data_IF_857777520900
#
_entry.id   IF_857777520900
#
_cell.length_a   1.000
_cell.length_b   1.000
_cell.length_c   1.000
_cell.angle_alpha   90.00
_cell.angle_beta   90.00
_cell.angle_gamma   90.00
#
_symmetry.space_group_name_H-M   'P 1'
#
loop_
_entity.id
_entity.type
_entity.pdbx_description
1 polymer ?
#
# COMPACT_ATOMS: atom_id res chain seq x y z
N UNK A 1 -2.15 -7.14 15.03
CA UNK A 1 -2.94 -7.90 14.16
C UNK A 1 -2.92 -8.93 14.28
N UNK A 2 -3.70 -9.89 13.85
CA UNK A 2 -4.11 -11.32 13.78
C UNK A 2 -3.31 -12.23 12.74
N UNK A 3 -2.64 -12.90 13.00
CA UNK A 3 -2.14 -14.29 11.35
C UNK A 3 -2.26 -14.66 12.11
N UNK A 4 -2.94 -14.94 10.25
CA UNK A 4 -3.85 -16.40 9.85
C UNK A 4 -3.34 -17.24 9.71
N UNK A 5 -1.73 -17.26 9.69
CA UNK A 5 -0.70 -19.10 9.94
C UNK A 5 -1.21 -19.76 11.20
N UNK A 6 -1.64 -19.08 12.08
CA UNK A 6 -1.93 -19.53 13.39
C UNK A 6 -2.99 -19.89 13.59
N UNK A 7 -4.07 -19.91 13.19
CA UNK A 7 -5.47 -20.34 12.45
C UNK A 7 -5.64 -21.53 11.34
N UNK A 8 -4.96 -20.87 10.38
CA UNK A 8 -5.10 -21.45 8.88
C UNK A 8 -4.27 -21.32 7.67
N UNK A 9 -2.67 -21.93 8.57
CA UNK A 9 -1.62 -21.65 7.25
C UNK A 9 -2.11 -22.19 5.93
N UNK A 10 -3.00 -23.29 5.72
CA UNK A 10 -2.81 -23.88 4.16
C UNK A 10 -3.93 -22.61 3.66
N UNK A 11 -4.66 -21.92 3.98
CA UNK A 11 -5.64 -20.65 3.43
C UNK A 11 -4.83 -19.71 3.53
N UNK A 12 -4.00 -19.18 4.16
CA UNK A 12 -3.02 -18.12 4.60
C UNK A 12 -1.73 -18.73 3.15
N UNK A 13 -1.06 -19.18 3.16
CA UNK A 13 -0.50 -20.22 1.63
C UNK A 13 -1.18 -19.75 0.75
N UNK A 14 -2.42 -20.07 0.27
CA UNK A 14 -3.19 -19.99 -1.00
C UNK A 14 -3.06 -18.58 -0.82
N UNK A 15 -3.78 -17.93 -0.26
CA UNK A 15 -2.99 -15.93 -0.49
C UNK A 15 -2.17 -15.72 -0.67
N UNK A 16 -1.16 -15.81 0.17
CA UNK A 16 0.44 -15.33 -0.40
C UNK A 16 0.15 -16.31 -2.05
N UNK A 17 -0.22 -17.20 -2.29
CA UNK A 17 0.06 -17.63 -3.87
C UNK A 17 -0.42 -16.64 -4.60
N UNK A 18 -1.49 -16.53 -4.17
CA UNK A 18 -2.25 -15.48 -5.35
C UNK A 18 -1.71 -14.10 -5.20
N UNK A 19 -1.15 -13.42 -4.18
CA UNK A 19 -0.52 -12.22 -4.25
C UNK A 19 0.69 -12.81 -5.19
N UNK A 20 1.76 -13.14 -4.93
CA UNK A 20 2.80 -13.55 -5.45
C UNK A 20 2.94 -13.84 -6.93
N UNK A 21 1.42 -14.63 -7.51
CA UNK A 21 1.06 -14.37 -8.79
C UNK A 21 0.53 -13.30 -9.31
N UNK A 22 0.00 -12.53 -8.25
CA UNK A 22 -0.42 -11.03 -8.62
C UNK A 22 0.90 -10.10 -8.77
N UNK A 23 1.68 -9.96 -8.46
CA UNK A 23 3.15 -9.26 -8.50
C UNK A 23 3.93 -9.79 -9.63
N UNK A 24 3.88 -10.94 -10.21
CA UNK A 24 4.12 -11.40 -11.05
C UNK A 24 3.67 -11.21 -12.41
N UNK A 25 2.46 -10.57 -12.47
CA UNK A 25 2.07 -9.98 -13.62
C UNK A 25 2.11 -9.21 -13.70
N UNK A 26 1.81 -8.42 -12.46
CA UNK A 26 2.43 -6.80 -12.46
C UNK A 26 3.31 -6.15 -12.91
N UNK A 27 5.03 -6.93 -12.74
CA UNK A 27 6.27 -6.74 -13.06
C UNK A 27 6.41 -6.85 -14.38
N UNK A 28 5.13 -6.93 -15.18
CA UNK A 28 5.29 -7.86 -16.95
C UNK A 28 4.11 -6.79 -17.23
N UNK A 29 4.13 -5.96 -16.63
CA UNK A 29 2.76 -4.65 -17.03
C UNK A 29 1.19 -5.27 -17.50
N UNK A 30 0.77 -6.70 -16.88
CA UNK A 30 -0.10 -7.11 -16.98
C UNK A 30 -0.99 -6.54 -15.92
N UNK A 31 -1.46 -5.27 -15.85
CA UNK A 31 -1.98 -4.96 -14.71
C UNK A 31 -3.68 -5.60 -14.66
N UNK A 32 -4.77 -5.92 -15.45
CA UNK A 32 -5.64 -6.46 -15.66
C UNK A 32 -5.47 -7.70 -15.26
N UNK A 33 -4.83 -8.59 -15.17
CA UNK A 33 -4.73 -10.00 -14.67
C UNK A 33 -4.07 -9.60 -13.45
N UNK A 34 -2.82 -8.56 -13.25
CA UNK A 34 -2.44 -8.80 -11.81
C UNK A 34 -3.63 -7.97 -10.84
N UNK A 35 -4.57 -7.08 -11.40
CA UNK A 35 -5.76 -6.44 -10.23
C UNK A 35 -6.72 -7.38 -10.01
N UNK A 36 -7.18 -8.34 -10.85
CA UNK A 36 -8.35 -9.64 -10.57
C UNK A 36 -7.74 -10.64 -9.74
N UNK A 37 -6.11 -11.02 -9.25
CA UNK A 37 -5.37 -11.77 -8.47
C UNK A 37 -5.39 -11.10 -7.14
N UNK A 38 -5.38 -9.78 -6.96
CA UNK A 38 -5.52 -9.09 -6.19
C UNK A 38 -6.64 -9.03 -5.38
N UNK A 39 -7.42 -8.83 -6.08
CA UNK A 39 -9.29 -9.14 -5.69
C UNK A 39 -9.65 -9.88 -4.88
N UNK A 40 -9.26 -11.29 -5.90
CA UNK A 40 -9.02 -12.57 -5.37
C UNK A 40 -8.11 -12.81 -4.20
N UNK A 41 -7.64 -12.49 -3.86
CA UNK A 41 -6.52 -12.15 -2.44
C UNK A 41 -7.24 -12.09 -1.50
N UNK A 42 -7.83 -10.62 -1.52
CA UNK A 42 -8.72 -9.88 -0.66
C UNK A 42 -10.01 -10.51 -0.68
N UNK A 43 -10.74 -11.03 -1.38
CA UNK A 43 -11.72 -11.69 -1.09
C UNK A 43 -12.08 -13.42 -0.15
N UNK A 44 -10.53 -13.43 -0.66
CA UNK A 44 -9.89 -14.93 0.85
C UNK A 44 -10.06 -14.46 2.23
N UNK A 45 -9.37 -13.23 2.51
CA UNK A 45 -9.78 -12.60 3.42
C UNK A 45 -10.58 -12.89 4.92
N UNK A 46 -10.85 -13.76 5.73
CA UNK A 46 -12.16 -14.14 6.69
C UNK A 46 -12.30 -12.61 7.42
N UNK A 47 -13.45 -12.30 7.71
CA UNK A 47 -13.75 -10.79 8.43
C UNK A 47 -13.92 -11.14 9.65
N UNK A 48 -13.51 -10.54 10.83
CA UNK A 48 -13.17 -9.04 9.57
C UNK A 48 -11.77 -8.75 8.99
N UNK A 49 -11.80 -8.23 7.73
CA UNK A 49 -10.67 -8.50 7.08
C UNK A 49 -9.37 -7.89 7.83
N UNK A 50 -9.79 -6.47 8.27
CA UNK A 50 -8.99 -5.46 8.92
C UNK A 50 -8.54 -5.90 9.73
N UNK A 51 -8.96 -7.31 10.51
CA UNK A 51 -8.08 -7.62 11.72
C UNK A 51 -6.74 -8.60 11.44
N UNK A 52 -6.95 -8.77 10.01
CA UNK A 52 -5.69 -10.09 9.76
C UNK A 52 -4.29 -9.36 9.15
N UNK A 53 -3.14 -9.39 9.23
CA UNK A 53 -1.80 -9.08 8.98
C UNK A 53 -1.76 -8.73 7.79
N UNK A 54 -2.19 -10.07 6.91
CA UNK A 54 -1.65 -10.28 5.58
C UNK A 54 -2.72 -9.43 4.65
N UNK A 55 -3.84 -9.17 5.34
CA UNK A 55 -4.24 -7.49 4.39
C UNK A 55 -3.71 -6.66 4.59
N UNK A 56 -2.86 -6.00 5.23
CA UNK A 56 -1.63 -5.13 4.72
C UNK A 56 -1.13 -4.93 3.47
N UNK A 57 -0.55 -6.72 3.67
CA UNK A 57 -0.11 -6.69 1.46
C UNK A 57 -0.49 -6.40 0.56
N UNK A 58 -2.21 -7.30 1.33
CA UNK A 58 -3.24 -7.23 0.06
C UNK A 58 -3.41 -5.84 -0.44
N UNK A 59 -3.80 -5.13 1.18
CA UNK A 59 -4.05 -3.32 0.61
C UNK A 59 -2.92 -2.90 -0.27
N UNK A 60 -1.37 -2.76 0.01
CA UNK A 60 -0.52 -2.16 -0.57
C UNK A 60 -0.44 -2.62 -1.97
N UNK A 61 -0.69 -4.10 -2.38
CA UNK A 61 -0.87 -4.80 -3.90
C UNK A 61 -1.86 -3.62 -4.47
N UNK A 62 -3.36 -3.79 -3.54
CA UNK A 62 -4.20 -2.75 -4.30
C UNK A 62 -4.13 -0.92 -4.56
N UNK A 63 -3.43 -0.81 -3.67
CA UNK A 63 -3.03 0.63 -3.64
C UNK A 63 -2.06 0.72 -4.76
N UNK A 64 -0.74 0.20 -5.20
CA UNK A 64 -0.08 0.15 -5.98
C UNK A 64 -0.44 -0.30 -7.36
N UNK A 65 -1.37 -0.93 -7.74
CA UNK A 65 -1.64 -0.97 -8.91
C UNK A 65 -2.88 0.04 -9.26
N UNK A 66 -4.11 0.08 -8.49
CA UNK A 66 -4.77 1.42 -8.94
C UNK A 66 -3.91 2.91 -8.88
N UNK A 67 -2.55 3.08 -8.35
CA UNK A 67 -1.78 3.56 -8.44
C UNK A 67 -1.50 3.98 -10.24
N UNK A 68 -0.95 2.36 -10.70
CA UNK A 68 -0.50 2.51 -11.75
C UNK A 68 -1.54 2.50 -12.77
N UNK A 69 -2.55 2.64 -12.24
CA UNK A 69 -3.82 1.92 -13.41
C UNK A 69 -4.56 3.98 -13.10
N UNK A 70 -3.60 5.03 -12.94
CA UNK A 70 -4.14 6.26 -12.66
C UNK A 70 -5.24 6.87 -11.78
N UNK A 71 -6.05 5.08 -11.17
CA UNK A 71 -6.99 5.31 -10.73
C UNK A 71 -6.79 6.00 -8.57
N UNK A 72 -6.23 7.21 -8.58
CA UNK A 72 -5.93 7.81 -7.66
C UNK A 72 -6.78 7.51 -6.67
N UNK A 73 -7.98 7.71 -6.92
CA UNK A 73 -9.07 8.04 -5.99
C UNK A 73 -9.16 6.80 -5.23
N UNK A 74 -9.52 5.40 -6.07
CA UNK A 74 -9.65 4.19 -5.61
C UNK A 74 -8.47 3.95 -4.66
N UNK A 75 -6.75 4.37 -5.40
CA UNK A 75 -5.32 4.13 -4.61
C UNK A 75 -5.20 4.50 -3.42
N UNK A 76 -6.01 5.74 -3.11
CA UNK A 76 -6.08 6.36 -1.82
C UNK A 76 -7.02 5.18 -0.93
N UNK A 77 -7.95 4.98 -1.13
CA UNK A 77 -9.08 3.82 -0.41
C UNK A 77 -7.82 3.30 0.04
N UNK A 78 -7.26 2.18 -0.90
CA UNK A 78 -6.26 1.44 -0.65
C UNK A 78 -5.52 1.18 0.58
N UNK A 79 -4.61 3.00 0.32
CA UNK A 79 -3.27 3.45 0.89
C UNK A 79 -4.24 3.46 2.62
N UNK A 80 -5.35 4.07 2.38
CA UNK A 80 -5.88 4.06 4.17
C UNK A 80 -6.03 2.86 4.79
N UNK A 81 -6.27 1.64 4.03
CA UNK A 81 -6.24 0.43 4.46
C UNK A 81 -4.87 0.02 4.94
N UNK A 82 -4.04 0.06 3.68
CA UNK A 82 -2.83 -0.41 4.27
C UNK A 82 -2.45 0.35 5.57
N UNK A 83 -2.46 1.70 5.56
CA UNK A 83 -2.12 2.13 6.62
C UNK A 83 -2.39 1.57 7.98
N UNK A 84 -3.70 1.52 8.29
CA UNK A 84 -4.73 0.86 9.29
C UNK A 84 -4.11 -0.15 9.38
N UNK A 85 -4.03 -1.27 8.65
CA UNK A 85 -3.63 -2.65 8.81
C UNK A 85 -2.06 -2.77 9.23
N UNK A 86 -1.19 -1.57 8.75
CA UNK A 86 -0.03 -1.85 9.52
C UNK A 86 0.62 -2.55 10.58
N UNK A 87 1.78 -3.76 10.52
CA UNK A 87 1.65 -4.10 11.50
C UNK A 87 2.96 -3.41 12.82
N UNK A 88 3.33 -2.72 12.54
CA UNK A 88 4.34 -1.50 12.97
C UNK A 88 4.28 -0.16 12.54
N UNK A 89 4.31 0.92 13.34
CA UNK A 89 4.39 2.43 13.39
C UNK A 89 5.81 2.44 12.73
N UNK A 90 6.49 2.04 12.47
CA UNK A 90 8.17 2.40 12.17
C UNK A 90 8.07 1.99 10.52
N UNK A 91 7.02 1.27 10.05
CA UNK A 91 6.30 1.18 8.57
C UNK A 91 6.23 2.52 7.76
N UNK A 92 6.88 3.08 7.23
CA UNK A 92 6.56 4.46 6.81
C UNK A 92 6.11 4.00 5.00
N UNK A 93 6.14 2.96 4.75
CA UNK A 93 5.19 2.63 3.38
C UNK A 93 4.15 3.05 2.88
N UNK A 94 3.11 2.83 3.81
CA UNK A 94 1.65 3.06 3.57
C UNK A 94 1.43 4.64 3.74
N UNK A 95 2.72 5.36 4.50
CA UNK A 95 2.82 6.96 5.29
C UNK A 95 3.18 7.57 3.44
N UNK A 96 3.88 7.34 2.75
CA UNK A 96 4.46 7.40 1.48
C UNK A 96 3.83 7.25 0.78
N UNK A 97 3.11 5.98 0.63
CA UNK A 97 1.87 5.88 -0.58
C UNK A 97 1.02 6.86 -0.35
N UNK A 98 0.23 6.49 1.00
CA UNK A 98 -0.45 8.23 1.13
C UNK A 98 -0.46 9.56 0.71
N UNK A 99 0.63 10.15 1.06
CA UNK A 99 1.21 10.91 0.87
C UNK A 99 1.76 11.10 -1.16
N UNK A 100 1.65 10.10 -1.88
CA UNK A 100 2.04 9.92 -3.43
C UNK A 100 0.75 10.59 -4.01
N UNK A 101 0.19 9.43 -3.47
CA UNK A 101 -1.25 9.64 -4.11
C UNK A 101 -2.29 10.95 -3.66
N UNK A 102 -1.94 11.20 -2.39
CA UNK A 102 -2.71 13.32 -2.06
C UNK A 102 -1.90 13.68 -2.89
N UNK A 103 -0.74 13.82 -3.66
CA UNK A 103 0.03 14.73 -3.93
C UNK A 103 -0.65 14.62 -5.85
N UNK A 104 -1.00 13.45 -6.10
CA UNK A 104 -1.44 13.23 -7.60
C UNK A 104 -3.14 13.52 -7.27
N UNK A 105 -3.71 13.25 -6.64
CA UNK A 105 -4.93 14.01 -6.66
C UNK A 105 -4.80 16.05 -6.16
N UNK A 106 -4.25 16.02 -6.33
CA UNK A 106 -3.72 17.57 -6.16
C UNK A 106 -4.31 17.76 -4.36
N UNK A 107 -3.98 16.59 -3.76
CA UNK A 107 -4.05 17.39 -1.93
C UNK A 107 -3.35 17.38 -1.12
N UNK A 108 -2.62 18.84 -1.55
CA UNK A 108 -1.49 18.97 -0.98
C UNK A 108 -0.77 19.12 0.22
N UNK A 109 -1.95 19.65 0.83
CA UNK A 109 -1.64 19.61 2.48
C UNK A 109 -1.96 18.39 3.34
N UNK A 110 -2.47 17.62 2.56
CA UNK A 110 -2.71 16.29 2.99
C UNK A 110 -1.57 15.13 3.09
N UNK A 111 -0.46 15.49 1.59
CA UNK A 111 0.22 14.89 0.98
C UNK A 111 1.85 15.47 2.09
N UNK A 112 1.72 16.50 2.14
CA UNK A 112 2.71 17.21 3.44
C UNK A 112 2.72 16.56 4.57
N UNK A 113 1.49 16.78 5.11
CA UNK A 113 1.45 15.88 6.43
C UNK A 113 1.78 14.19 6.74
N UNK A 114 1.18 13.57 5.71
CA UNK A 114 2.10 12.34 5.23
C UNK A 114 3.51 11.97 5.50
N UNK A 115 3.92 12.94 4.50
CA UNK A 115 5.42 12.75 4.34
C UNK A 115 6.19 13.05 5.41
N UNK A 116 5.76 14.15 5.98
CA UNK A 116 6.48 14.44 7.50
C UNK A 116 5.95 13.52 8.40
N UNK A 117 5.08 12.97 8.33
CA UNK A 117 4.79 11.70 9.44
C UNK A 117 6.11 10.78 9.18
N UNK A 118 6.27 9.95 8.28
CA UNK A 118 7.19 9.53 7.56
C UNK A 118 8.01 10.16 7.50
N UNK A 119 8.92 11.06 6.74
CA UNK A 119 9.83 11.79 7.38
C UNK A 119 10.69 11.85 9.21
N UNK A 120 9.78 11.67 10.12
CA UNK A 120 9.57 11.69 11.62
C UNK A 120 10.36 10.63 11.14
N UNK A 121 10.08 8.79 10.94
CA UNK A 121 10.39 7.98 11.67
C UNK A 121 11.95 7.31 10.30
N UNK A 122 12.00 7.97 9.01
CA UNK A 122 12.89 7.22 8.25
C UNK A 122 13.57 8.56 7.49
N UNK A 123 13.32 9.62 7.60
CA UNK A 123 13.88 10.55 7.05
C UNK A 123 13.89 10.73 5.39
N UNK A 124 15.12 11.01 4.78
CA UNK A 124 14.85 10.64 3.44
C UNK A 124 15.23 8.83 2.80
N UNK A 125 15.29 8.01 3.80
CA UNK A 125 15.39 6.63 3.54
C UNK A 125 13.79 6.40 3.40
N UNK A 126 12.91 7.10 3.90
CA UNK A 126 11.71 6.89 3.62
C UNK A 126 11.06 6.89 2.56
N UNK A 127 11.78 7.93 1.23
CA UNK A 127 11.96 8.06 0.36
C UNK A 127 11.88 6.71 -0.53
N UNK A 128 12.91 6.31 -0.20
CA UNK A 128 13.88 5.37 -0.95
C UNK A 128 12.84 4.61 -1.66
N UNK A 129 13.28 4.14 -3.03
CA UNK A 129 12.67 3.08 -4.33
C UNK A 129 11.25 4.29 -5.02
N UNK A 130 11.08 5.34 -4.71
CA UNK A 130 10.32 6.09 -4.91
C UNK A 130 10.59 7.44 -5.95
N UNK A 131 9.40 7.60 -6.96
CA UNK A 131 10.00 8.98 -7.93
C UNK A 131 10.74 10.30 -7.09
N UNK A 132 11.86 10.93 -7.62
CA UNK A 132 12.44 11.74 -6.86
C UNK A 132 11.43 13.02 -6.68
N UNK A 133 10.68 13.38 -7.18
CA UNK A 133 9.60 14.74 -7.29
C UNK A 133 8.84 14.67 -5.97
N UNK A 134 8.22 13.47 -5.61
CA UNK A 134 7.88 13.90 -4.57
C UNK A 134 8.81 13.99 -2.97
N UNK A 135 9.62 13.67 -3.37
CA UNK A 135 10.71 14.08 -1.50
C UNK A 135 11.08 15.65 -2.34
N UNK A 136 11.44 16.00 -3.70
CA UNK A 136 11.82 17.26 -3.87
C UNK A 136 10.64 18.43 -3.45
N UNK A 137 9.47 17.88 -3.73
CA UNK A 137 8.56 18.19 -3.08
C UNK A 137 8.12 18.65 -1.61
N UNK A 138 8.01 17.89 -1.16
CA UNK A 138 7.88 17.73 0.22
C UNK A 138 9.23 18.37 0.79
N UNK A 139 10.15 18.55 0.73
CA UNK A 139 11.92 19.35 0.68
C UNK A 139 11.04 20.55 0.46
N UNK A 140 11.02 21.13 -0.32
CA UNK A 140 10.31 22.31 -1.16
C UNK A 140 9.51 23.13 -0.20
N UNK A 141 8.54 22.15 0.37
CA UNK A 141 7.11 23.33 0.77
C UNK A 141 6.68 22.73 2.46
N UNK A 142 7.90 21.81 3.15
CA UNK A 142 7.73 21.81 4.40
C UNK A 142 8.35 22.82 5.38
N UNK A 143 7.24 23.32 6.34
CA UNK A 143 7.38 24.52 7.12
C UNK A 143 8.29 24.24 8.25
#
# INVERSE_FOLDING_TARGET
MKELSKVNEKLEGEIVFVIENGNAKHDVNKLDEALLLYLKAWSLIPEPKIEWEISNWVASCLYSIYFDLENFTTSKEWGEVSLKTRSSEIDTSPLIDLGMVCYELGQYDEAIKYFDEAYSYGKKRAFQDRPQKYLDYYLKNRI
#
